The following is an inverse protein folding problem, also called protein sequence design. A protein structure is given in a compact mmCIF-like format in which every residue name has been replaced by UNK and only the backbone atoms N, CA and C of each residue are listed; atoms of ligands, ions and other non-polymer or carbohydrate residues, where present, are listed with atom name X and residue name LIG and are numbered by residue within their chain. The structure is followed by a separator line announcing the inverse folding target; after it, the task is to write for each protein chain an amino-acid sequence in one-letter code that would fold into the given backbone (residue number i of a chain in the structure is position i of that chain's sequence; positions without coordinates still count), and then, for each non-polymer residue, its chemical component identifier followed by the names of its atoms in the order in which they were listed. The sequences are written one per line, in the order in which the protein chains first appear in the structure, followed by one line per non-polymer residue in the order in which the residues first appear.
data_IF_730753919334
#
_entry.id   IF_730753919334
#
_cell.length_a   1.000
_cell.length_b   1.000
_cell.length_c   1.000
_cell.angle_alpha   90.00
_cell.angle_beta   90.00
_cell.angle_gamma   90.00
#
_symmetry.space_group_name_H-M   'P 1'
#
loop_
_entity.id
_entity.type
_entity.pdbx_description
1 polymer ?
#
# COMPACT_ATOMS: atom_id res chain seq x y z
N UNK A 1 7.51 15.80 28.97
CA UNK A 1 6.14 14.92 27.69
C UNK A 1 5.69 14.27 28.58
N UNK A 2 4.56 14.70 28.70
CA UNK A 2 2.52 13.91 29.68
C UNK A 2 2.83 12.84 29.04
N UNK A 3 2.68 11.67 29.48
CA UNK A 3 2.39 10.28 29.80
C UNK A 3 1.26 10.12 28.39
N UNK A 4 1.58 9.84 27.39
CA UNK A 4 -0.09 9.65 26.08
C UNK A 4 -0.80 8.20 26.80
N UNK A 5 -1.98 8.62 27.28
CA UNK A 5 -2.80 8.32 27.78
C UNK A 5 -3.46 7.59 26.01
N UNK A 6 -3.40 5.85 26.59
CA UNK A 6 -3.17 4.80 25.73
C UNK A 6 -5.14 4.76 25.43
N UNK A 7 -5.67 4.69 26.62
CA UNK A 7 -6.88 4.41 26.52
C UNK A 7 -7.88 5.11 25.80
N UNK A 8 -7.54 5.98 25.10
CA UNK A 8 -8.26 6.55 24.06
C UNK A 8 -7.66 6.02 22.33
N UNK A 9 -7.05 5.24 22.38
CA UNK A 9 -6.51 4.79 20.84
C UNK A 9 -7.71 3.51 20.80
N UNK A 10 -7.52 3.16 19.64
CA UNK A 10 -8.30 2.16 18.82
C UNK A 10 -7.20 1.22 18.70
N UNK A 11 -6.55 -0.08 19.22
CA UNK A 11 -6.01 -0.94 19.22
C UNK A 11 -6.37 -2.13 18.86
N UNK A 12 -7.72 -2.06 18.80
CA UNK A 12 -8.27 -3.30 17.85
C UNK A 12 -8.19 -3.42 16.29
N UNK A 13 -8.13 -4.31 15.78
CA UNK A 13 -8.34 -5.08 14.29
C UNK A 13 -9.66 -3.89 13.89
N UNK A 14 -9.89 -3.33 12.71
CA UNK A 14 -10.94 -2.82 12.28
C UNK A 14 -11.16 -3.85 10.78
N UNK A 15 -12.16 -4.34 10.77
CA UNK A 15 -12.61 -5.39 9.73
C UNK A 15 -13.72 -4.97 8.70
N UNK A 16 -13.61 -4.64 8.01
CA UNK A 16 -14.69 -4.28 6.68
C UNK A 16 -14.42 -5.69 5.85
N UNK A 17 -15.78 -6.08 6.10
CA UNK A 17 -16.21 -7.40 4.77
C UNK A 17 -16.64 -6.53 3.46
N UNK A 18 -16.85 -6.21 3.38
CA UNK A 18 -17.83 -5.54 2.02
C UNK A 18 -16.61 -4.29 1.18
N UNK A 19 -15.84 -3.52 1.94
CA UNK A 19 -14.65 -3.76 1.37
C UNK A 19 -13.48 -4.19 1.14
N UNK A 20 -13.67 -5.38 1.76
CA UNK A 20 -12.45 -6.20 1.80
C UNK A 20 -11.14 -5.89 2.55
N UNK A 21 -11.05 -4.80 3.78
CA UNK A 21 -10.35 -4.38 4.11
C UNK A 21 -9.68 -4.93 5.64
N UNK A 22 -8.86 -4.48 6.17
CA UNK A 22 -8.52 -4.91 7.82
C UNK A 22 -7.54 -3.92 7.86
N UNK A 23 -8.16 -2.87 8.96
CA UNK A 23 -6.87 -2.44 9.45
C UNK A 23 -6.29 -2.33 10.89
N UNK A 24 -5.24 -2.74 10.99
CA UNK A 24 -4.57 -3.02 12.31
C UNK A 24 -3.89 -2.04 13.05
N UNK A 25 -3.64 -2.20 14.11
CA UNK A 25 -3.11 -0.86 15.11
C UNK A 25 -2.18 -0.17 14.76
N UNK A 26 -1.26 -1.23 13.84
CA UNK A 26 -0.23 -0.17 14.01
C UNK A 26 -0.02 0.27 12.73
N UNK A 27 -1.16 0.63 11.42
CA UNK A 27 -1.46 0.93 10.43
C UNK A 27 -2.17 2.23 10.83
N UNK A 28 -2.69 2.28 11.72
CA UNK A 28 -3.05 3.36 11.94
C UNK A 28 -1.97 4.88 12.19
N UNK A 29 -0.93 4.35 12.68
CA UNK A 29 -0.08 5.51 12.90
C UNK A 29 1.31 4.80 11.78
N UNK A 30 1.21 4.24 11.37
CA UNK A 30 2.59 4.66 9.82
C UNK A 30 1.82 5.33 8.15
N UNK A 31 2.59 5.82 7.89
CA UNK A 31 2.02 6.58 6.50
C UNK A 31 1.24 5.70 5.27
N UNK A 32 -0.27 6.09 5.38
CA UNK A 32 -0.67 5.47 4.31
C UNK A 32 -0.64 5.06 2.79
N UNK A 33 -1.05 4.55 1.87
CA UNK A 33 -0.57 4.57 0.68
C UNK A 33 -1.19 5.91 -0.07
N UNK A 34 -2.12 6.46 0.30
CA UNK A 34 -2.82 8.03 -0.19
C UNK A 34 -1.65 9.12 0.33
N UNK A 35 -1.73 9.00 1.10
CA UNK A 35 -0.05 9.82 2.14
C UNK A 35 1.12 9.68 1.89
N UNK A 36 1.82 8.45 0.93
CA UNK A 36 2.87 8.14 0.53
C UNK A 36 2.54 8.90 -0.82
N UNK A 37 1.34 8.64 -1.46
CA UNK A 37 1.60 9.50 -2.86
C UNK A 37 1.58 10.91 -2.96
N UNK A 38 0.73 11.68 -1.82
CA UNK A 38 0.67 13.12 -1.64
C UNK A 38 2.45 13.29 -1.34
N UNK A 39 2.88 12.99 -0.35
CA UNK A 39 4.39 13.23 0.17
C UNK A 39 5.69 13.19 -1.16
N UNK A 40 5.19 11.51 -1.88
CA UNK A 40 6.34 11.67 -3.39
C UNK A 40 5.78 12.72 -4.90
N UNK A 41 4.23 12.96 -4.71
CA UNK A 41 4.30 13.90 -5.85
C UNK A 41 4.57 15.27 -5.47
N UNK A 42 4.61 15.91 -4.22
CA UNK A 42 5.87 16.95 -3.59
C UNK A 42 6.95 16.73 -3.71
N UNK A 43 7.54 15.59 -3.12
CA UNK A 43 9.03 15.58 -3.71
C UNK A 43 9.43 15.93 -5.16
N UNK A 44 8.67 14.81 -5.83
CA UNK A 44 8.62 15.33 -7.50
C UNK A 44 8.66 16.69 -7.82
N UNK A 45 7.42 17.48 -7.09
CA UNK A 45 7.47 18.81 -7.65
C UNK A 45 8.45 19.81 -7.13
N UNK A 46 9.07 19.11 -6.29
CA UNK A 46 10.24 19.73 -5.37
C UNK A 46 11.19 20.02 -6.25
N UNK A 47 11.15 18.21 -6.62
CA UNK A 47 12.45 18.41 -8.05
C UNK A 47 12.73 19.20 -9.16
N UNK A 48 11.32 18.90 -9.80
CA UNK A 48 11.37 19.60 -11.14
C UNK A 48 11.13 21.23 -10.58
N UNK A 49 11.09 22.21 -9.53
CA UNK A 49 10.73 23.24 -9.37
C UNK A 49 12.28 23.31 -9.40
N UNK A 50 13.52 22.79 -8.83
CA UNK A 50 15.00 22.56 -8.44
C UNK A 50 15.45 22.49 -9.97
N UNK A 51 14.81 21.69 -10.94
CA UNK A 51 15.46 21.03 -11.88
C UNK A 51 15.57 22.13 -12.62
N UNK A 52 13.97 23.36 -12.79
CA UNK A 52 14.08 24.12 -13.78
C UNK A 52 15.19 24.90 -13.66
N UNK A 53 15.88 25.50 -12.46
CA UNK A 53 16.54 26.50 -12.16
C UNK A 53 17.65 26.07 -13.11
N UNK A 54 18.45 24.71 -13.00
CA UNK A 54 19.81 24.27 -13.68
C UNK A 54 19.78 24.01 -14.87
N UNK A 55 18.43 23.90 -15.79
CA UNK A 55 17.98 23.38 -16.97
C UNK A 55 16.68 24.23 -17.05
N UNK A 56 16.27 25.19 -17.19
CA UNK A 56 15.51 26.35 -17.56
C UNK A 56 14.88 25.67 -19.18
N UNK A 57 15.56 25.21 -20.25
CA UNK A 57 14.89 25.35 -21.98
C UNK A 57 14.61 23.65 -21.87
N UNK A 58 14.37 22.92 -20.63
CA UNK A 58 13.80 21.95 -20.10
C UNK A 58 12.22 21.60 -19.89
N UNK A 59 11.20 20.84 -19.86
CA UNK A 59 10.06 20.82 -19.93
C UNK A 59 10.64 19.95 -18.16
N UNK A 60 10.48 20.39 -17.40
CA UNK A 60 10.20 19.57 -15.91
C UNK A 60 8.72 19.62 -15.57
N UNK A 61 8.38 18.73 -15.70
CA UNK A 61 6.62 18.88 -15.09
C UNK A 61 6.23 17.15 -14.89
N UNK A 62 5.54 16.89 -13.91
CA UNK A 62 5.18 15.68 -13.43
C UNK A 62 3.91 15.03 -13.74
N UNK A 63 3.34 14.05 -13.38
CA UNK A 63 1.51 14.15 -13.39
C UNK A 63 1.25 14.62 -12.02
N UNK A 64 -0.25 15.02 -12.21
CA UNK A 64 -0.57 15.67 -11.00
C UNK A 64 -1.21 15.00 -9.97
N UNK A 65 -0.71 15.10 -8.55
CA UNK A 65 -0.98 14.87 -6.96
C UNK A 65 -2.06 13.41 -7.32
N UNK A 66 -2.04 12.25 -6.61
CA UNK A 66 -2.78 11.46 -6.77
C UNK A 66 -2.97 10.54 -7.92
N UNK A 67 -1.80 10.43 -9.00
CA UNK A 67 -1.36 10.24 -9.94
C UNK A 67 -1.02 8.54 -9.69
N UNK A 68 -0.99 8.26 -8.09
CA UNK A 68 -1.04 6.85 -7.55
C UNK A 68 -1.18 5.91 -8.47
N UNK A 69 -0.09 4.97 -8.77
CA UNK A 69 -0.36 4.76 -10.52
C UNK A 69 -1.01 3.54 -10.61
N UNK A 70 -1.98 3.83 -11.32
CA UNK A 70 -3.10 2.73 -12.12
C UNK A 70 -4.24 1.99 -11.00
N UNK A 71 -3.89 2.61 -9.86
CA UNK A 71 -4.70 2.32 -8.50
C UNK A 71 -5.98 2.10 -8.47
N UNK A 72 -6.75 1.55 -9.47
CA UNK A 72 -8.49 2.47 -9.99
C UNK A 72 -8.90 1.67 -8.72
N UNK A 73 -8.95 0.95 -7.87
CA UNK A 73 -9.27 0.48 -6.64
C UNK A 73 -8.64 0.79 -5.12
N UNK A 74 -9.29 1.07 -4.23
CA UNK A 74 -8.77 1.64 -2.61
C UNK A 74 -8.14 0.53 -2.28
N UNK A 75 -6.78 -0.10 -1.03
CA UNK A 75 -6.03 -0.68 -0.59
C UNK A 75 -7.11 -1.81 -0.21
N UNK A 76 -7.04 -3.04 -0.32
CA UNK A 76 -7.59 -4.09 0.44
C UNK A 76 -6.29 -4.74 1.34
N UNK A 77 -6.91 -5.37 2.04
CA UNK A 77 -5.76 -6.64 2.71
C UNK A 77 -5.69 -7.72 2.12
N UNK A 78 -4.92 -8.05 1.77
CA UNK A 78 -4.08 -9.47 1.32
C UNK A 78 -2.97 -9.72 1.71
N UNK A 79 -2.63 -9.36 2.94
CA UNK A 79 -1.54 -10.12 3.79
C UNK A 79 -1.84 -11.82 3.91
N UNK A 80 -2.68 -12.65 3.86
CA UNK A 80 -3.02 -13.67 4.02
C UNK A 80 -3.19 -14.13 2.71
N UNK A 81 -3.35 -13.47 1.91
CA UNK A 81 -4.19 -13.66 0.56
C UNK A 81 -5.42 -13.68 0.05
N UNK A 82 -6.16 -14.40 -1.27
CA UNK A 82 -7.61 -14.12 -1.27
C UNK A 82 -8.55 -14.71 -0.38
N UNK A 83 -9.23 -14.11 0.36
CA UNK A 83 -9.84 -14.69 2.03
C UNK A 83 -11.56 -14.02 1.69
N UNK A 84 -11.60 -13.60 0.31
CA UNK A 84 -13.38 -13.99 0.10
C UNK A 84 -13.84 -14.15 -0.95
N UNK A 85 -14.58 -15.03 -1.13
CA UNK A 85 -15.37 -15.84 -2.36
C UNK A 85 -15.71 -14.36 -3.17
N UNK A 86 -16.35 -13.46 -3.14
CA UNK A 86 -16.34 -11.78 -3.84
C UNK A 86 -15.34 -11.29 -4.81
N UNK A 87 -14.15 -11.20 -3.87
CA UNK A 87 -12.24 -11.02 -4.61
C UNK A 87 -12.25 -12.00 -5.25
N UNK A 88 -11.97 -13.45 -4.78
CA UNK A 88 -11.58 -14.40 -5.31
C UNK A 88 -12.46 -14.65 -7.07
N UNK A 89 -13.86 -14.36 -6.68
CA UNK A 89 -14.68 -14.56 -8.14
C UNK A 89 -14.21 -13.54 -9.03
N UNK A 90 -14.14 -12.17 -8.87
CA UNK A 90 -13.44 -11.10 -9.94
C UNK A 90 -12.34 -11.01 -9.94
N UNK A 91 -11.14 -11.37 -8.84
CA UNK A 91 -9.69 -11.20 -9.37
C UNK A 91 -8.85 -12.27 -8.89
N UNK A 92 -9.36 -13.43 -8.91
CA UNK A 92 -8.31 -15.06 -8.58
C UNK A 92 -7.36 -14.32 -7.67
N UNK A 93 -6.10 -14.49 -7.89
CA UNK A 93 -5.50 -14.18 -6.99
C UNK A 93 -4.38 -12.76 -7.53
N UNK A 94 -5.05 -12.13 -8.25
CA UNK A 94 -4.72 -10.90 -8.64
C UNK A 94 -5.12 -9.87 -7.49
N UNK A 95 -3.77 -8.74 -7.23
CA UNK A 95 -3.92 -7.55 -6.13
C UNK A 95 -5.35 -6.82 -6.75
N UNK A 96 -6.54 -6.52 -5.84
CA UNK A 96 -7.19 -5.83 -6.60
C UNK A 96 -6.91 -4.16 -7.01
N UNK A 97 -6.02 -3.78 -5.33
CA UNK A 97 -5.67 -2.65 -5.57
C UNK A 97 -4.73 -2.43 -6.61
N UNK A 98 -4.13 -3.14 -7.68
CA UNK A 98 -3.67 -3.19 -8.77
C UNK A 98 -4.08 -3.49 -10.22
N UNK A 99 -5.25 -3.99 -9.69
CA UNK A 99 -6.54 -4.32 -10.91
C UNK A 99 -7.67 -3.23 -11.62
N UNK A 100 -7.06 -3.47 -12.99
CA UNK A 100 -7.72 -1.98 -13.70
C UNK A 100 -9.09 -2.44 -13.97
N UNK A 101 -9.73 -3.00 -13.15
CA UNK A 101 -11.08 -3.15 -12.85
C UNK A 101 -11.93 -2.90 -11.40
N UNK A 102 -12.38 -2.10 -11.75
CA UNK A 102 -13.54 -1.68 -10.69
C UNK A 102 -13.77 -3.08 -9.78
N UNK A 103 -13.80 -2.89 -8.58
CA UNK A 103 -14.72 -3.77 -7.43
C UNK A 103 -15.94 -3.59 -7.42
N UNK A 104 -16.64 -4.63 -7.68
CA UNK A 104 -18.47 -5.01 -7.78
C UNK A 104 -18.68 -4.43 -6.93
N UNK A 105 -19.72 -3.41 -7.16
CA UNK A 105 -20.80 -2.88 -6.04
C UNK A 105 -20.20 -1.64 -5.06
N UNK A 106 -19.17 -1.51 -5.40
CA UNK A 106 -18.41 -0.25 -4.96
C UNK A 106 -18.27 0.91 -5.85
N UNK A 107 -18.52 2.37 -5.20
CA UNK A 107 -18.51 3.97 -5.78
C UNK A 107 -17.52 4.35 -6.01
N UNK A 108 -16.53 4.16 -4.83
CA UNK A 108 -15.28 4.75 -4.81
C UNK A 108 -14.37 4.49 -5.58
N UNK A 109 -14.72 4.00 -7.00
CA UNK A 109 -13.68 3.94 -8.12
C UNK A 109 -12.88 5.51 -8.06
N UNK A 110 -11.44 5.10 -8.31
CA UNK A 110 -10.84 5.94 -8.76
C UNK A 110 -10.47 6.23 -10.01
N UNK A 111 -10.73 7.67 -10.85
CA UNK A 111 -10.54 7.63 -12.65
C UNK A 111 -8.88 7.36 -12.22
N UNK A 112 -8.43 6.24 -13.57
CA UNK A 112 -6.96 6.55 -13.17
C UNK A 112 -6.79 7.66 -14.34
N UNK A 113 -5.57 8.37 -14.62
CA UNK A 113 -5.09 9.04 -15.64
C UNK A 113 -4.67 8.23 -16.88
N UNK A 114 -5.88 8.88 -17.58
CA UNK A 114 -5.39 8.12 -19.33
C UNK A 114 -4.07 8.09 -19.70
N UNK A 115 -3.68 7.37 -19.88
CA UNK A 115 -2.69 6.32 -20.76
C UNK A 115 -2.20 7.61 -21.62
N UNK A 116 -3.28 8.29 -22.59
CA UNK A 116 -3.37 9.39 -23.73
C UNK A 116 -2.54 10.64 -22.68
N UNK A 117 -3.05 10.84 -21.60
CA UNK A 117 -2.24 12.11 -20.87
C UNK A 117 -1.16 11.87 -20.37
N UNK A 118 -0.91 10.14 -19.83
CA UNK A 118 0.39 9.68 -19.44
C UNK A 118 1.89 9.85 -20.81
N UNK A 119 1.00 9.43 -21.57
CA UNK A 119 1.97 9.22 -23.15
C UNK A 119 2.20 11.06 -23.93
N UNK A 120 1.43 11.70 -23.60
CA UNK A 120 1.43 13.01 -23.82
C UNK A 120 2.32 13.94 -23.28
N UNK A 121 2.81 13.41 -21.41
CA UNK A 121 3.38 14.15 -20.69
C UNK A 121 4.94 13.81 -20.66
N UNK A 122 5.00 12.37 -21.37
CA UNK A 122 6.33 11.76 -21.08
C UNK A 122 6.96 12.46 -22.81
N UNK A 123 5.81 12.64 -23.90
CA UNK A 123 5.74 13.28 -25.08
C UNK A 123 6.88 14.43 -24.87
N UNK A 124 6.02 15.67 -24.47
CA UNK A 124 6.08 16.93 -24.22
C UNK A 124 6.82 16.90 -23.17
N UNK A 125 7.72 16.54 -22.76
CA UNK A 125 9.15 16.30 -21.62
C UNK A 125 10.05 16.15 -22.59
N UNK A 126 9.81 15.36 -23.44
CA UNK A 126 10.71 14.77 -24.43
C UNK A 126 12.27 13.83 -23.78
N UNK A 127 13.20 13.65 -24.60
CA UNK A 127 14.04 12.69 -24.20
C UNK A 127 14.76 14.21 -23.83
N UNK A 128 15.18 14.48 -22.15
CA UNK A 128 16.19 15.06 -21.21
C UNK A 128 17.54 14.58 -21.46
N UNK A 129 18.80 15.29 -21.95
CA UNK A 129 20.47 14.66 -22.07
C UNK A 129 20.37 13.89 -20.67
N UNK A 130 21.38 12.98 -20.49
CA UNK A 130 21.40 12.07 -19.29
C UNK A 130 22.60 13.64 -18.26
N UNK A 131 23.19 13.85 -19.08
CA UNK A 131 24.28 15.21 -18.62
C UNK A 131 23.96 16.30 -17.92
N UNK A 132 22.57 16.40 -18.55
CA UNK A 132 21.65 17.73 -18.41
C UNK A 132 21.09 17.22 -17.00
N UNK A 133 19.76 15.75 -16.83
CA UNK A 133 19.53 15.40 -15.93
C UNK A 133 20.63 14.93 -14.54
N UNK A 134 21.71 14.41 -14.90
CA UNK A 134 22.38 14.06 -13.66
C UNK A 134 23.22 15.52 -12.80
N UNK A 135 23.20 16.66 -13.77
CA UNK A 135 24.04 17.77 -13.91
C UNK A 135 22.62 18.51 -12.51
N UNK A 136 21.37 19.01 -13.54
CA UNK A 136 20.36 18.89 -12.21
C UNK A 136 19.93 18.44 -11.48
N UNK A 137 20.24 17.06 -11.34
CA UNK A 137 20.12 16.36 -9.69
C UNK A 137 21.17 16.77 -8.68
N UNK A 138 22.29 16.39 -9.40
CA UNK A 138 23.83 16.94 -8.40
C UNK A 138 22.95 18.43 -7.48
N UNK A 139 23.10 19.26 -8.56
CA UNK A 139 22.72 20.92 -8.34
C UNK A 139 21.49 20.96 -6.67
N UNK A 140 20.68 20.37 -7.07
CA UNK A 140 19.60 20.03 -6.13
C UNK A 140 19.70 18.70 -5.09
N UNK A 141 20.82 18.43 -4.61
CA UNK A 141 20.77 17.19 -4.11
C UNK A 141 20.45 17.90 -2.39
N UNK A 142 21.08 19.31 -2.30
CA UNK A 142 20.70 19.87 -1.20
C UNK A 142 19.48 20.97 -1.16
N UNK A 143 18.64 21.03 -1.82
CA UNK A 143 17.22 21.57 -2.10
C UNK A 143 16.90 21.38 -0.58
N UNK A 144 16.43 22.34 0.10
CA UNK A 144 15.39 22.14 1.23
C UNK A 144 13.88 21.52 1.34
N UNK A 145 13.18 21.85 0.38
CA UNK A 145 12.05 21.24 0.10
C UNK A 145 12.32 19.74 -0.20
N UNK A 146 13.32 19.69 -1.60
CA UNK A 146 13.91 18.39 -1.95
C UNK A 146 13.85 17.15 -0.81
N UNK A 147 14.80 18.04 0.06
CA UNK A 147 15.11 17.00 1.38
C UNK A 147 14.36 16.85 2.22
N UNK A 148 13.06 17.84 2.84
CA UNK A 148 11.99 17.38 3.44
C UNK A 148 11.13 16.82 2.89
N UNK A 149 10.79 16.25 2.03
CA UNK A 149 9.78 14.91 1.53
C UNK A 149 10.65 13.75 0.96
N UNK A 150 12.08 13.94 0.50
CA UNK A 150 12.49 12.67 0.30
C UNK A 150 12.97 11.51 0.93
N UNK A 151 12.20 11.51 1.96
CA UNK A 151 12.52 10.21 2.85
C UNK A 151 11.61 9.83 4.14
N UNK A 152 10.27 9.96 3.54
CA UNK A 152 9.01 10.16 4.76
C UNK A 152 9.52 8.86 5.66
N UNK A 153 9.92 7.77 5.10
CA UNK A 153 10.18 6.53 6.20
C UNK A 153 10.92 6.65 7.30
N UNK A 154 12.37 7.84 7.64
CA UNK A 154 12.58 8.25 8.34
C UNK A 154 11.84 8.87 9.95
N UNK A 155 10.90 9.01 9.52
CA UNK A 155 9.70 9.35 9.99
C UNK A 155 8.75 8.33 11.19
N UNK A 156 8.87 6.80 10.27
CA UNK A 156 8.16 5.66 10.98
C UNK A 156 9.46 4.50 11.23
N UNK A 157 10.59 5.18 10.91
CA UNK A 157 11.57 4.15 11.63
C UNK A 157 11.98 4.41 13.26
N UNK A 158 11.59 3.83 14.43
CA UNK A 158 11.39 3.60 15.67
C UNK A 158 11.99 2.22 16.51
N UNK A 159 12.46 2.35 17.57
CA UNK A 159 12.48 1.34 18.66
C UNK A 159 11.44 -0.02 18.32
N UNK A 160 10.13 0.84 17.74
CA UNK A 160 8.88 -0.42 18.06
C UNK A 160 8.90 -0.86 16.18
N UNK A 161 9.82 -0.97 15.48
CA UNK A 161 9.81 -1.21 14.07
C UNK A 161 9.71 -2.83 13.94
N UNK A 162 10.77 -3.29 14.76
CA UNK A 162 11.44 -4.63 14.71
C UNK A 162 9.96 -5.59 15.41
N UNK A 163 9.58 -4.65 16.32
CA UNK A 163 8.79 -5.97 17.35
C UNK A 163 7.70 -5.89 16.48
N UNK A 164 7.18 -4.96 15.94
CA UNK A 164 5.82 -5.17 14.75
C UNK A 164 5.69 -6.32 13.84
N UNK A 165 7.00 -6.32 12.97
CA UNK A 165 7.47 -6.95 11.76
C UNK A 165 8.18 -8.20 12.82
N UNK A 166 8.49 -8.54 14.05
CA UNK A 166 8.66 -9.88 14.48
C UNK A 166 7.01 -10.21 14.92
N UNK A 167 6.06 -9.60 15.19
CA UNK A 167 4.83 -10.06 15.63
C UNK A 167 4.15 -10.94 14.21
N UNK A 168 4.22 -10.32 12.96
CA UNK A 168 3.85 -10.70 12.39
C UNK A 168 4.77 -11.88 11.70
N UNK A 169 6.41 -11.64 11.38
CA UNK A 169 6.86 -13.18 10.75
C UNK A 169 6.72 -14.54 11.97
N UNK A 170 6.11 -13.73 13.50
CA UNK A 170 6.26 -15.23 14.87
C UNK A 170 4.39 -15.24 14.77
N UNK A 171 3.66 -14.94 13.92
CA UNK A 171 1.78 -14.98 13.70
C UNK A 171 1.87 -16.56 14.47
N UNK A 172 2.42 -17.42 13.50
CA UNK A 172 1.94 -18.59 13.26
C UNK A 172 2.68 -19.81 15.04
N UNK A 173 3.38 -18.91 15.79
CA UNK A 173 4.00 -19.08 17.12
C UNK A 173 2.83 -19.37 18.18
N UNK A 174 1.90 -18.57 17.92
CA UNK A 174 0.17 -18.57 18.57
C UNK A 174 0.03 -19.43 18.38
N UNK A 175 -0.48 -20.15 19.37
CA UNK A 175 -1.51 -21.84 19.26
C UNK A 175 -3.09 -21.78 18.55
N UNK A 176 -3.18 -20.63 19.02
CA UNK A 176 -5.18 -20.26 17.73
C UNK A 176 -4.78 -20.07 16.47
N UNK A 177 -3.47 -19.09 16.22
CA UNK A 177 -3.20 -19.30 15.12
C UNK A 177 -2.82 -19.95 14.37
N UNK A 178 -2.21 -20.86 14.79
CA UNK A 178 -1.58 -22.62 14.24
C UNK A 178 -3.01 -23.13 14.06
N UNK A 179 -3.75 -23.26 14.81
CA UNK A 179 -5.11 -24.16 14.58
C UNK A 179 -5.88 -23.57 13.55
N UNK A 180 -5.89 -22.49 13.30
CA UNK A 180 -6.60 -21.50 11.95
C UNK A 180 -6.14 -22.16 11.04
N UNK A 181 -4.56 -21.97 10.52
CA UNK A 181 -3.74 -22.56 9.52
C UNK A 181 -3.86 -23.85 9.44
N UNK A 182 -4.35 -24.78 10.44
CA UNK A 182 -4.25 -25.79 10.08
C UNK A 182 -5.53 -26.40 9.66
N UNK A 183 -6.90 -25.93 10.31
CA UNK A 183 -8.38 -25.95 9.80
C UNK A 183 -8.28 -25.48 8.17
N UNK A 184 -7.93 -24.33 7.91
CA UNK A 184 -7.83 -24.32 6.44
C UNK A 184 -6.51 -24.95 5.88
N UNK A 185 -5.82 -25.56 6.04
CA UNK A 185 -4.68 -26.45 5.46
C UNK A 185 -5.75 -27.58 4.99
N UNK A 186 -5.96 -28.48 6.26
CA UNK A 186 -6.87 -29.11 6.30
C UNK A 186 -8.15 -29.59 5.19
N UNK A 187 -8.76 -28.05 4.93
CA UNK A 187 -10.14 -27.65 3.79
C UNK A 187 -9.24 -27.70 2.46
N UNK A 188 -8.01 -26.96 2.33
CA UNK A 188 -7.61 -27.02 0.84
C UNK A 188 -7.67 -28.40 0.45
N UNK A 189 -6.78 -29.67 1.36
CA UNK A 189 -6.35 -30.42 0.90
C UNK A 189 -7.92 -31.42 0.68
N UNK A 190 -9.20 -31.11 1.26
CA UNK A 190 -10.81 -31.68 0.88
C UNK A 190 -10.63 -31.11 -0.37
N UNK A 191 -10.18 -30.01 -0.64
CA UNK A 191 -10.49 -29.34 -2.08
C UNK A 191 -9.78 -29.62 -2.86
N UNK A 192 -8.95 -30.24 -2.72
CA UNK A 192 -7.67 -30.79 -3.59
C UNK A 192 -6.71 -30.45 -4.14
N UNK A 193 -6.27 -29.59 -3.02
CA UNK A 193 -5.14 -28.08 -3.27
C UNK A 193 -4.32 -28.56 -2.00
N UNK A 194 -2.88 -28.02 -2.12
CA UNK A 194 -2.15 -28.05 -0.67
C UNK A 194 -1.53 -26.67 -0.72
N UNK A 195 -1.99 -26.35 0.46
CA UNK A 195 -0.99 -25.23 1.28
C UNK A 195 0.31 -25.05 0.92
N UNK A 196 0.68 -23.72 0.55
CA UNK A 196 2.35 -23.41 0.24
C UNK A 196 3.12 -23.39 1.55
N UNK A 197 4.31 -23.74 1.80
CA UNK A 197 5.26 -23.30 2.72
C UNK A 197 5.35 -22.19 2.83
N UNK A 198 5.51 -21.51 2.12
CA UNK A 198 6.04 -20.04 1.91
C UNK A 198 5.34 -18.68 2.77
N UNK A 199 3.84 -19.13 2.75
CA UNK A 199 2.70 -18.30 2.87
C UNK A 199 1.17 -18.70 3.45
N UNK A 200 0.51 -18.15 4.63
CA UNK A 200 -0.54 -18.94 4.55
C UNK A 200 -1.45 -18.49 3.52
N UNK A 201 -2.53 -18.91 2.68
CA UNK A 201 -3.13 -18.40 1.77
C UNK A 201 -2.58 -19.25 0.37
N UNK A 202 -1.29 -19.16 0.35
CA UNK A 202 -0.88 -19.64 -1.01
C UNK A 202 -1.16 -21.08 -1.57
N UNK A 203 -1.04 -21.63 -2.26
CA UNK A 203 -1.02 -22.57 -3.19
C UNK A 203 -0.09 -23.13 -3.80
N UNK A 204 0.48 -24.82 -3.39
CA UNK A 204 1.47 -25.32 -3.89
C UNK A 204 1.85 -25.48 -4.97
N UNK A 205 2.93 -25.27 -5.92
CA UNK A 205 2.99 -25.14 -7.55
C UNK A 205 1.81 -24.03 -8.17
N UNK A 206 1.33 -23.64 -7.76
CA UNK A 206 0.49 -22.31 -8.48
C UNK A 206 1.51 -21.21 -8.95
N UNK A 207 1.69 -20.97 -10.36
CA UNK A 207 2.19 -19.51 -10.80
C UNK A 207 1.50 -18.29 -10.41
N UNK A 208 2.09 -18.05 -9.65
CA UNK A 208 1.19 -16.20 -9.11
C UNK A 208 1.62 -15.11 -10.66
N UNK A 209 2.34 -15.53 -10.85
CA UNK A 209 2.97 -14.27 -11.95
C UNK A 209 2.07 -14.53 -13.46
N UNK A 210 1.74 -13.25 -13.16
CA UNK A 210 0.54 -12.66 -14.50
C UNK A 210 1.40 -12.89 -15.42
N UNK A 211 0.33 -13.85 -16.86
CA UNK A 211 1.82 -13.93 -17.57
C UNK A 211 1.41 -12.39 -18.72
N UNK A 212 2.32 -12.13 -18.66
CA UNK A 212 2.86 -11.09 -19.84
C UNK A 212 1.63 -9.96 -21.17
N UNK A 213 0.58 -10.96 -20.78
CA UNK A 213 -0.26 -10.63 -22.24
C UNK A 213 -1.49 -11.05 -21.97
N UNK A 214 -1.72 -11.15 -20.40
CA UNK A 214 -3.66 -10.97 -20.04
C UNK A 214 -3.50 -10.50 -19.18
N UNK A 215 -4.82 -9.46 -19.41
CA UNK A 215 -4.90 -8.61 -17.59
C UNK A 215 -5.99 -8.98 -16.99
N UNK A 216 -6.71 -10.39 -17.19
CA UNK A 216 -7.62 -11.04 -16.78
C UNK A 216 -7.00 -12.11 -16.01
N UNK A 217 -7.43 -12.84 -14.78
CA UNK A 217 -7.11 -14.01 -14.26
C UNK A 217 -7.77 -15.11 -15.22
N UNK A 218 -7.06 -16.63 -15.53
CA UNK A 218 -7.73 -17.39 -16.24
C UNK A 218 -8.76 -17.99 -15.76
N UNK A 219 -9.58 -18.60 -16.17
CA UNK A 219 -10.58 -19.69 -15.69
C UNK A 219 -10.43 -20.15 -14.38
N UNK A 220 -8.88 -21.44 -14.97
CA UNK A 220 -8.51 -21.83 -13.72
C UNK A 220 -8.13 -21.66 -12.51
N UNK A 221 -7.49 -20.42 -12.33
CA UNK A 221 -7.12 -19.13 -11.45
C UNK A 221 -7.97 -19.38 -10.72
N UNK A 222 -9.00 -18.66 -11.11
CA UNK A 222 -10.33 -18.23 -10.42
C UNK A 222 -11.05 -19.63 -9.87
N UNK A 223 -10.91 -20.67 -10.28
CA UNK A 223 -11.70 -21.92 -10.23
C UNK A 223 -10.79 -22.35 -8.57
N UNK A 224 -9.57 -22.13 -8.88
CA UNK A 224 -8.66 -22.34 -7.77
C UNK A 224 -8.54 -21.42 -6.34
N UNK A 225 -8.66 -19.87 -6.84
CA UNK A 225 -8.71 -18.78 -5.98
C UNK A 225 -10.13 -18.58 -4.80
N UNK A 226 -11.03 -19.47 -5.56
CA UNK A 226 -12.63 -19.92 -5.22
C UNK A 226 -12.43 -20.45 -3.53
N UNK A 227 -11.83 -21.78 -4.29
CA UNK A 227 -11.84 -22.84 -3.18
C UNK A 227 -10.97 -22.05 -2.19
N UNK A 228 -9.70 -21.66 -2.53
CA UNK A 228 -9.11 -21.00 -1.55
C UNK A 228 -9.71 -19.95 -0.64
N UNK A 229 -10.62 -18.96 -1.24
CA UNK A 229 -11.59 -18.07 -0.23
C UNK A 229 -12.42 -18.77 0.58
N UNK A 230 -13.00 -20.18 -0.63
CA UNK A 230 -14.36 -20.86 0.62
C UNK A 230 -13.88 -21.41 1.92
N UNK A 231 -12.61 -21.74 1.70
CA UNK A 231 -11.99 -22.32 3.05
C UNK A 231 -11.44 -21.50 3.69
N UNK A 232 -10.78 -20.31 3.35
CA UNK A 232 -10.59 -19.15 4.60
C UNK A 232 -12.10 -18.28 5.27
N UNK A 233 -13.20 -18.27 4.41
CA UNK A 233 -14.24 -18.15 4.57
C UNK A 233 -15.03 -18.74 5.64
N UNK A 234 -15.16 -19.93 5.59
CA UNK A 234 -15.45 -21.15 6.50
C UNK A 234 -15.11 -21.29 7.81
N UNK A 235 -13.62 -20.88 8.13
CA UNK A 235 -13.20 -20.87 9.23
C UNK A 235 -12.70 -19.35 9.62
N UNK A 236 -13.35 -18.60 9.05
CA UNK A 236 -13.18 -16.73 9.12
C UNK A 236 -11.72 -16.98 9.52
N UNK A 237 -11.13 -17.55 9.07
CA UNK A 237 -9.81 -17.24 8.87
C UNK A 237 -8.56 -15.68 9.15
N UNK A 238 -9.01 -15.04 7.88
CA UNK A 238 -8.30 -13.86 8.05
C UNK A 238 -8.84 -13.22 9.06
N UNK A 239 -10.37 -12.40 9.33
CA UNK A 239 -10.37 -11.83 10.39
C UNK A 239 -9.55 -12.09 12.02
N UNK A 240 -9.56 -14.02 12.11
CA UNK A 240 -9.14 -14.35 13.22
C UNK A 240 -8.06 -13.77 13.50
N UNK A 241 -7.40 -14.23 12.23
CA UNK A 241 -6.00 -13.87 12.54
C UNK A 241 -5.34 -12.55 12.13
N UNK A 242 -6.17 -11.48 11.90
CA UNK A 242 -5.88 -10.24 12.17
C UNK A 242 -6.25 -9.89 13.79
N UNK A 243 -7.23 -10.41 14.07
CA UNK A 243 -7.33 -10.12 15.67
C UNK A 243 -6.15 -10.57 16.46
N UNK A 244 -5.94 -11.80 16.28
CA UNK A 244 -4.68 -12.30 17.18
C UNK A 244 -3.69 -11.08 16.71
N UNK A 245 -3.12 -11.02 15.71
CA UNK A 245 -2.24 -9.70 15.31
C UNK A 245 -2.18 -8.85 16.02
N UNK A 246 -3.36 -7.94 16.11
CA UNK A 246 -3.86 -6.69 16.49
C UNK A 246 -3.89 -6.75 17.92
N UNK A 247 -3.55 -8.07 18.77
CA UNK A 247 -3.97 -8.25 20.37
C UNK A 247 -2.10 -7.52 20.27
N UNK A 248 -1.29 -8.39 19.55
CA UNK A 248 0.56 -8.44 19.73
C UNK A 248 0.63 -7.10 19.36
N UNK A 249 0.40 -6.36 18.34
CA UNK A 249 0.58 -5.35 17.98
C UNK A 249 0.10 -3.71 18.94
N UNK A 250 -1.37 -4.15 19.96
CA UNK A 250 -1.45 -3.47 21.09
C UNK A 250 -0.71 -3.51 22.11
N UNK A 251 -0.12 -5.16 22.47
CA UNK A 251 1.19 -5.06 23.28
C UNK A 251 2.09 -3.71 23.23
N UNK A 252 2.70 -4.06 21.88
CA UNK A 252 3.59 -3.04 21.56
C UNK A 252 3.40 -1.57 21.60
N UNK A 253 2.25 -1.38 21.02
CA UNK A 253 1.78 0.22 21.28
C UNK A 253 1.66 0.82 22.57
N UNK A 254 1.03 -0.15 23.72
CA UNK A 254 1.17 0.18 24.93
C UNK A 254 2.82 0.48 25.84
N UNK A 255 3.56 -0.57 24.88
CA UNK A 255 5.06 -0.20 25.22
C UNK A 255 5.49 1.28 24.97
N UNK A 256 5.33 1.71 23.84
CA UNK A 256 5.82 2.70 23.25
C UNK A 256 5.28 3.72 22.17
N UNK A 257 3.94 4.16 23.43
CA UNK A 257 2.82 4.76 22.75
C UNK A 257 2.76 6.45 22.53
N UNK A 258 4.28 7.16 22.97
CA UNK A 258 4.53 8.18 22.31
C UNK A 258 5.59 8.09 21.50
N UNK A 259 6.07 7.07 20.51
CA UNK A 259 6.39 7.17 19.98
C UNK A 259 5.97 6.79 18.51
N UNK A 260 4.85 6.23 18.73
CA UNK A 260 3.37 5.67 17.88
C UNK A 260 2.83 7.51 17.74
N UNK A 261 2.32 8.14 18.65
CA UNK A 261 1.72 9.25 18.58
C UNK A 261 2.34 10.26 17.99
N UNK A 262 3.77 10.62 18.42
CA UNK A 262 4.78 11.65 18.00
C UNK A 262 5.04 11.41 16.47
N UNK A 263 5.49 10.31 15.92
CA UNK A 263 5.55 9.51 14.66
C UNK A 263 4.44 9.99 13.84
N UNK A 264 2.82 9.68 13.95
CA UNK A 264 1.99 9.94 13.49
C UNK A 264 1.64 11.53 13.54
N UNK A 265 2.23 12.25 13.99
CA UNK A 265 1.86 13.78 14.01
C UNK A 265 2.94 14.45 13.13
N UNK A 266 3.88 13.80 12.96
CA UNK A 266 5.14 14.12 12.28
C UNK A 266 4.24 13.38 10.68
N UNK A 267 4.29 12.78 10.87
CA UNK A 267 3.57 12.57 9.41
C UNK A 267 2.19 13.07 8.91
N UNK A 268 1.81 13.32 10.04
CA UNK A 268 0.19 14.35 9.65
C UNK A 268 0.60 15.57 9.30
N UNK A 269 1.51 16.72 9.72
CA UNK A 269 2.34 17.78 9.22
C UNK A 269 3.11 17.65 8.06
N UNK A 270 4.04 16.43 7.61
CA UNK A 270 4.55 16.34 6.57
C UNK A 270 3.41 16.66 5.00
N UNK A 271 2.62 15.83 5.54
CA UNK A 271 1.05 15.52 4.14
C UNK A 271 0.67 16.74 4.26
N UNK A 272 0.38 17.31 5.56
CA UNK A 272 -0.07 18.89 5.51
C UNK A 272 0.92 19.56 4.63
N UNK A 273 2.33 19.70 4.89
CA UNK A 273 3.28 20.25 4.26
C UNK A 273 2.97 20.42 2.81
N UNK A 274 2.99 18.96 2.21
CA UNK A 274 3.16 18.55 1.14
C UNK A 274 1.74 18.79 0.28
N UNK A 275 0.41 18.63 0.96
CA UNK A 275 -0.51 19.17 0.06
C UNK A 275 -0.42 20.95 -0.15
N UNK A 276 0.07 21.20 0.56
CA UNK A 276 0.55 22.98 0.38
C UNK A 276 1.33 23.04 -0.53
N UNK A 277 2.23 22.34 -0.63
CA UNK A 277 3.73 22.85 -1.45
C UNK A 277 2.88 22.44 -3.24
N UNK A 278 2.15 20.84 -2.97
CA UNK A 278 1.39 21.17 -4.23
C UNK A 278 0.49 22.26 -4.63
N UNK A 279 -0.13 22.86 -3.96
CA UNK A 279 -1.08 23.94 -4.25
C UNK A 279 -0.50 25.29 -4.66
N UNK A 280 0.69 25.44 -4.07
CA UNK A 280 1.66 26.25 -4.21
C UNK A 280 2.28 26.33 -5.52
N UNK A 281 2.30 25.42 -6.13
CA UNK A 281 2.89 24.85 -7.08
C UNK A 281 2.57 24.01 -8.53
N UNK A 282 1.16 24.74 -8.86
CA UNK A 282 0.59 23.90 -10.07
C UNK A 282 1.35 24.02 -11.11
N UNK A 283 2.56 24.64 -11.96
CA UNK A 283 3.06 24.70 -12.74
C UNK A 283 3.95 23.55 -13.10
N UNK A 284 4.03 22.85 -11.74
CA UNK A 284 5.35 21.57 -12.14
C UNK A 284 4.49 20.43 -12.27
N UNK A 285 3.31 20.39 -12.03
CA UNK A 285 2.22 19.18 -13.17
C UNK A 285 1.28 19.83 -13.85
N UNK A 286 1.46 18.45 -14.52
CA UNK A 286 0.62 18.60 -15.71
C UNK A 286 -1.21 18.87 -15.80
N UNK A 287 -1.38 19.90 -16.20
CA UNK A 287 -2.55 20.09 -16.18
C UNK A 287 -3.40 18.91 -16.55
N UNK A 288 -4.69 18.36 -16.03
CA UNK A 288 -5.39 17.62 -16.85
C UNK A 288 -7.22 18.14 -17.28
N UNK A 289 -7.45 18.45 -18.46
CA UNK A 289 -8.67 18.95 -18.67
C UNK A 289 -9.52 18.16 -18.31
#
# INVERSE_FOLDING_TARGET
MDDVDVTGLNLKADIDRDSWMITLPADRFGISRDEEDIISSAYMGASMTCYKKYAPDQIWVDLPPLSGLNAMNPPVFSEFGVWRVGMAQQFGFDAPATARIPIAGRSDVRTPISREVVAKVYKDRGAIPTDVFEKAVASCEDDLDIQKFKNPYELVIAPWWDEINQARAKLFDDDAARQIYNDVASCFESEGLKMAEEGFGGVENFDFRRKKNNPYPAKEEIDIALKVAQCQEKFDATPKLAEILAEKQADIIKKYPNEFVSGRQKIDALVADAKQYIQEHPDVYVKTD
#
